data_IF_103691290472
#
_entry.id   IF_103691290472
#
_cell.length_a   1.000
_cell.length_b   1.000
_cell.length_c   1.000
_cell.angle_alpha   90.00
_cell.angle_beta   90.00
_cell.angle_gamma   90.00
#
_symmetry.space_group_name_H-M   'P 1'
#
loop_
_entity.id
_entity.type
_entity.pdbx_description
1 polymer ?
#
# COMPACT_ATOMS: atom_id res chain seq x y z
N UNK A 1 -3.95 33.23 -4.68
CA UNK A 1 -4.82 34.21 -5.62
C UNK A 1 -5.09 33.08 -7.10
N UNK A 2 -5.71 32.01 -6.30
CA UNK A 2 -7.02 31.76 -6.81
C UNK A 2 -7.32 32.43 -7.71
N UNK A 3 -8.16 32.04 -9.47
CA UNK A 3 -8.91 30.82 -9.32
C UNK A 3 -9.25 30.45 -10.73
N UNK A 4 -10.03 29.92 -11.21
CA UNK A 4 -10.60 29.44 -12.50
C UNK A 4 -10.25 29.49 -13.77
N UNK A 5 -10.16 28.01 -13.98
CA UNK A 5 -9.90 27.02 -15.09
C UNK A 5 -11.68 26.57 -15.33
N UNK A 6 -12.67 26.61 -14.66
CA UNK A 6 -13.50 26.14 -14.49
C UNK A 6 -14.78 26.39 -15.73
N UNK A 7 -14.50 27.04 -16.68
CA UNK A 7 -15.37 27.66 -17.97
C UNK A 7 -15.40 27.38 -19.43
N UNK A 8 -15.41 26.12 -19.50
CA UNK A 8 -15.25 25.42 -20.94
C UNK A 8 -15.81 23.94 -21.59
N UNK A 9 -16.85 23.84 -20.76
CA UNK A 9 -17.61 22.39 -20.69
C UNK A 9 -18.85 22.84 -21.96
N UNK A 10 -19.03 23.82 -22.52
CA UNK A 10 -19.98 24.00 -23.57
C UNK A 10 -19.61 24.28 -24.88
N UNK A 11 -19.29 23.48 -26.07
CA UNK A 11 -19.71 23.44 -26.83
C UNK A 11 -19.25 21.90 -27.62
N UNK A 12 -19.59 21.36 -28.14
CA UNK A 12 -19.80 20.08 -29.37
C UNK A 12 -20.24 18.91 -29.57
N UNK A 13 -21.03 19.32 -29.37
CA UNK A 13 -22.07 18.12 -29.79
C UNK A 13 -22.49 18.49 -30.86
N UNK A 14 -22.93 16.90 -31.86
CA UNK A 14 -23.73 17.22 -33.43
C UNK A 14 -23.03 17.46 -34.52
N UNK A 15 -22.61 16.91 -34.85
CA UNK A 15 -22.95 15.66 -36.18
C UNK A 15 -21.99 15.44 -37.03
N UNK A 16 -22.50 14.32 -37.30
CA UNK A 16 -22.42 13.80 -38.53
C UNK A 16 -22.20 11.88 -38.26
N UNK A 17 -23.03 11.10 -38.44
CA UNK A 17 -23.79 9.88 -39.17
C UNK A 17 -22.69 8.48 -39.15
N UNK A 18 -23.20 7.58 -38.88
CA UNK A 18 -23.28 6.26 -39.86
C UNK A 18 -22.07 5.64 -40.58
N UNK A 19 -21.17 4.93 -39.05
CA UNK A 19 -20.57 3.51 -40.01
C UNK A 19 -21.36 2.53 -38.97
N UNK A 20 -21.95 1.66 -39.18
CA UNK A 20 -22.16 0.41 -38.85
C UNK A 20 -20.81 -0.59 -38.60
N UNK A 21 -19.73 -0.79 -37.54
CA UNK A 21 -19.28 -2.41 -37.21
C UNK A 21 -19.60 -2.51 -35.78
N UNK A 22 -20.20 -3.76 -35.68
CA UNK A 22 -20.17 -4.98 -34.94
C UNK A 22 -19.54 -4.62 -33.97
N UNK A 23 -20.47 -4.17 -33.10
CA UNK A 23 -20.57 -5.12 -31.47
C UNK A 23 -18.95 -5.83 -31.06
N UNK A 24 -18.57 -4.99 -30.34
CA UNK A 24 -17.75 -5.36 -28.96
C UNK A 24 -17.81 -4.14 -28.14
N UNK A 25 -19.24 -4.51 -26.99
CA UNK A 25 -18.86 -3.77 -25.80
C UNK A 25 -17.82 -3.92 -25.18
N UNK A 26 -16.32 -3.09 -25.43
CA UNK A 26 -15.56 -3.10 -24.69
C UNK A 26 -15.62 -2.87 -22.54
N UNK A 27 -16.21 -3.88 -22.10
CA UNK A 27 -16.30 -4.25 -21.21
C UNK A 27 -15.23 -3.54 -20.19
N UNK A 28 -15.72 -2.27 -19.98
CA UNK A 28 -15.20 -1.39 -18.97
C UNK A 28 -14.32 -2.82 -17.99
N UNK A 29 -13.43 -3.17 -18.01
CA UNK A 29 -13.15 -4.36 -16.73
C UNK A 29 -12.74 -2.47 -15.81
N UNK A 30 -13.65 -3.10 -15.46
CA UNK A 30 -13.95 -2.15 -14.02
C UNK A 30 -12.54 -3.22 -12.51
N UNK A 31 -11.41 -1.69 -12.88
CA UNK A 31 -10.63 -1.99 -12.27
C UNK A 31 -10.35 -1.70 -10.74
N UNK A 32 -11.38 -2.73 -9.71
CA UNK A 32 -12.16 -2.79 -8.64
C UNK A 32 -11.01 -3.00 -7.69
N UNK A 33 -10.53 -1.50 -7.21
CA UNK A 33 -9.71 -1.49 -6.27
C UNK A 33 -8.38 -2.03 -5.98
N UNK A 34 -8.39 -3.03 -7.16
CA UNK A 34 -6.80 -4.09 -6.66
C UNK A 34 -5.74 -3.88 -7.35
N UNK A 35 -5.80 -2.47 -8.18
CA UNK A 35 -4.47 -2.16 -9.46
C UNK A 35 -3.86 -1.08 -7.94
N UNK A 36 -4.57 -0.63 -7.12
CA UNK A 36 -4.26 0.22 -5.53
C UNK A 36 -3.49 -0.50 -5.05
N UNK A 37 -3.67 -1.76 -4.43
CA UNK A 37 -3.21 -2.44 -3.52
C UNK A 37 -1.85 -3.28 -4.52
N UNK A 38 -2.04 -3.05 -5.89
CA UNK A 38 -0.65 -4.09 -6.62
C UNK A 38 0.29 -2.81 -6.24
N UNK A 39 -0.36 -1.47 -6.76
CA UNK A 39 0.46 -0.34 -6.70
C UNK A 39 1.36 -0.56 -5.12
N UNK A 40 0.69 -0.12 -4.35
CA UNK A 40 1.23 -0.11 -2.56
C UNK A 40 2.45 -1.43 -3.04
N UNK A 41 1.74 -2.85 -2.91
CA UNK A 41 2.91 -3.73 -2.65
C UNK A 41 4.23 -3.65 -3.34
N UNK A 42 3.72 -3.38 -4.95
CA UNK A 42 5.05 -2.66 -6.14
C UNK A 42 6.10 -1.87 -5.29
N UNK A 43 5.23 -0.58 -4.68
CA UNK A 43 5.95 0.74 -3.97
C UNK A 43 7.01 -0.01 -2.74
N UNK A 44 6.34 -0.83 -2.41
CA UNK A 44 7.17 -1.38 -0.70
C UNK A 44 8.23 -2.01 -1.40
N UNK A 45 8.01 -2.73 -2.07
CA UNK A 45 9.08 -3.99 -2.90
C UNK A 45 10.91 -2.83 -3.41
N UNK A 46 9.96 -1.59 -3.91
CA UNK A 46 11.08 -0.66 -4.50
C UNK A 46 11.78 -0.22 -3.37
N UNK A 47 10.88 0.02 -2.40
CA UNK A 47 11.65 1.09 -1.59
C UNK A 47 12.73 0.47 -0.39
N UNK A 48 11.76 -1.05 -0.33
CA UNK A 48 12.89 -2.14 0.82
C UNK A 48 14.36 -2.38 -0.52
N UNK A 49 14.09 -2.73 -1.49
CA UNK A 49 15.27 -2.71 -2.70
C UNK A 49 16.33 -1.47 -2.18
N UNK A 50 15.75 -0.33 -3.01
CA UNK A 50 16.84 1.17 -2.09
C UNK A 50 17.29 1.18 -0.95
N UNK A 51 16.35 0.82 0.09
CA UNK A 51 17.20 0.73 1.50
C UNK A 51 18.42 -0.55 1.77
N UNK A 52 18.00 -1.50 0.93
CA UNK A 52 19.24 -2.30 0.64
C UNK A 52 20.17 -1.36 -0.06
N UNK A 53 20.24 -1.09 -1.41
CA UNK A 53 21.41 -0.23 -1.87
C UNK A 53 22.06 0.68 -1.06
N UNK A 54 20.99 1.30 -0.18
CA UNK A 54 21.78 2.01 0.46
C UNK A 54 22.31 1.75 1.81
N UNK A 55 22.44 0.57 2.04
CA UNK A 55 23.25 -0.24 3.05
C UNK A 55 22.28 -0.30 4.75
N UNK A 56 21.37 0.54 4.29
CA UNK A 56 20.55 0.63 5.98
C UNK A 56 19.67 -0.57 6.17
N UNK A 57 19.58 -1.45 4.99
CA UNK A 57 18.75 -2.92 5.43
C UNK A 57 19.73 -3.97 4.62
N UNK A 58 21.50 -4.39 4.73
CA UNK A 58 21.92 -4.98 4.58
C UNK A 58 21.55 -6.17 4.61
N UNK A 59 20.81 -6.98 5.04
CA UNK A 59 20.26 -8.21 4.91
C UNK A 59 18.53 -8.03 5.60
N UNK A 60 17.49 -8.40 4.18
CA UNK A 60 16.07 -8.14 4.91
C UNK A 60 15.59 -9.12 5.68
N UNK A 61 16.40 -10.31 5.19
CA UNK A 61 16.10 -11.94 6.49
C UNK A 61 16.41 -11.71 7.85
N UNK A 62 17.70 -10.83 8.25
CA UNK A 62 18.06 -10.74 9.23
C UNK A 62 17.48 -9.09 9.89
N UNK A 63 16.74 -8.51 9.73
CA UNK A 63 16.41 -7.09 9.26
C UNK A 63 16.28 -7.22 10.29
N UNK A 64 16.63 -6.60 11.61
CA UNK A 64 16.12 -6.08 12.61
C UNK A 64 15.88 -4.71 13.38
N UNK A 65 14.78 -4.12 13.23
CA UNK A 65 14.75 -2.84 13.33
C UNK A 65 14.14 -2.62 15.15
N UNK A 66 14.04 -1.61 15.20
CA UNK A 66 13.50 -0.99 16.73
C UNK A 66 12.24 0.00 16.49
N UNK A 67 11.52 -0.40 17.65
CA UNK A 67 10.42 0.75 17.02
C UNK A 67 11.01 1.80 18.42
N UNK A 68 11.61 1.84 19.49
CA UNK A 68 11.84 2.68 20.64
C UNK A 68 13.36 2.91 20.30
N UNK A 69 13.68 3.59 20.71
CA UNK A 69 14.91 4.65 20.60
C UNK A 69 15.91 3.76 21.82
N UNK A 70 17.03 4.00 22.27
CA UNK A 70 17.72 3.73 23.38
C UNK A 70 17.10 4.67 24.87
N UNK A 71 16.93 5.90 24.28
CA UNK A 71 16.03 6.67 25.60
C UNK A 71 14.52 5.92 26.03
N UNK A 72 14.26 4.96 25.01
CA UNK A 72 12.74 4.50 25.06
C UNK A 72 11.38 5.34 24.45
N UNK A 73 12.10 6.58 23.45
CA UNK A 73 11.08 7.44 23.10
C UNK A 73 10.63 6.42 21.59
N UNK A 74 9.45 6.92 21.10
CA UNK A 74 8.84 5.97 19.55
C UNK A 74 10.02 6.64 18.93
N UNK A 75 10.61 6.18 17.37
CA UNK A 75 11.13 6.48 16.47
C UNK A 75 10.11 6.80 15.62
N UNK A 76 8.90 6.27 15.42
CA UNK A 76 7.67 6.92 14.76
C UNK A 76 6.70 7.82 15.48
N UNK A 77 6.88 8.83 14.93
CA UNK A 77 6.31 9.76 15.53
C UNK A 77 5.67 10.46 14.98
N UNK A 78 5.43 10.63 13.41
CA UNK A 78 4.03 11.03 12.50
C UNK A 78 2.82 10.13 12.64
N UNK A 79 2.22 11.48 12.55
CA UNK A 79 0.29 10.54 12.75
C UNK A 79 0.39 9.51 11.60
N UNK A 80 0.50 9.42 10.44
CA UNK A 80 0.37 8.88 9.81
C UNK A 80 1.25 7.39 9.66
N UNK A 81 2.51 7.50 10.07
CA UNK A 81 3.18 6.16 10.97
C UNK A 81 2.76 5.35 11.75
N UNK A 82 1.96 6.01 12.65
CA UNK A 82 0.90 5.33 14.07
C UNK A 82 0.11 5.10 13.66
N UNK A 83 -0.49 5.49 12.52
CA UNK A 83 -2.07 4.67 11.49
C UNK A 83 -1.55 3.87 10.94
N UNK A 84 -0.71 3.73 10.16
CA UNK A 84 -0.09 2.42 9.33
C UNK A 84 -0.04 1.36 10.54
N UNK A 85 1.20 1.60 11.41
CA UNK A 85 1.62 0.76 12.60
C UNK A 85 0.16 0.28 13.39
N UNK A 86 -0.52 0.71 13.66
CA UNK A 86 -1.95 0.61 14.11
C UNK A 86 -2.89 -0.56 13.30
N UNK A 87 -2.99 -0.27 12.18
CA UNK A 87 -3.37 -1.13 11.41
C UNK A 87 -2.51 -2.26 10.44
N UNK A 88 -1.70 -2.53 10.61
CA UNK A 88 -0.91 -3.74 10.60
C UNK A 88 -0.86 -4.80 12.42
N UNK A 89 -0.85 -3.83 13.11
CA UNK A 89 -1.80 -4.85 14.86
C UNK A 89 -2.97 -5.17 14.53
N UNK A 90 -4.04 -4.41 13.74
CA UNK A 90 -5.37 -5.09 13.86
C UNK A 90 -5.42 -6.50 12.79
N UNK A 91 -4.64 -6.38 11.97
CA UNK A 91 -4.27 -7.41 10.74
C UNK A 91 -3.97 -8.54 11.15
N UNK A 92 -2.17 -8.53 12.28
CA UNK A 92 -1.62 -8.93 13.01
C UNK A 92 -3.02 -10.16 13.77
N UNK A 93 -4.00 -9.25 14.34
CA UNK A 93 -4.55 -9.82 15.48
C UNK A 93 -5.81 -10.72 14.85
N UNK A 94 -6.38 -10.33 13.57
CA UNK A 94 -7.31 -10.53 12.73
C UNK A 94 -6.72 -12.13 12.14
N UNK A 95 -5.20 -12.13 11.96
CA UNK A 95 -4.77 -13.37 11.48
C UNK A 95 -4.43 -14.30 12.75
N UNK A 96 -4.31 -13.48 13.44
CA UNK A 96 -3.90 -14.87 15.05
C UNK A 96 -5.78 -15.76 14.83
N UNK A 97 -6.82 -14.72 15.19
CA UNK A 97 -7.75 -15.21 15.55
C UNK A 97 -8.40 -16.38 14.67
N UNK A 98 -8.29 -15.79 13.22
CA UNK A 98 -8.25 -16.62 12.67
C UNK A 98 -7.25 -18.12 12.20
N UNK A 99 -6.24 -18.49 12.78
CA UNK A 99 -5.43 -19.54 13.26
C UNK A 99 -5.66 -20.38 14.37
N UNK A 100 -6.72 -19.50 15.49
CA UNK A 100 -7.15 -20.55 16.15
C UNK A 100 -8.48 -21.10 16.25
N UNK A 101 -9.38 -20.38 15.06
CA UNK A 101 -10.79 -20.99 15.35
C UNK A 101 -10.46 -21.13 13.43
N UNK A 102 -9.86 -21.89 12.70
CA UNK A 102 -9.63 -22.21 10.65
C UNK A 102 -11.53 -21.64 10.66
N UNK A 103 -12.22 -20.56 10.29
CA UNK A 103 -12.63 -20.41 9.01
C UNK A 103 -11.96 -19.62 8.27
N UNK A 104 -11.97 -20.16 6.94
CA UNK A 104 -12.03 -19.05 5.65
C UNK A 104 -12.03 -17.61 6.15
N UNK A 105 -10.96 -17.16 6.06
CA UNK A 105 -10.83 -15.39 6.10
C UNK A 105 -12.17 -14.89 5.03
N UNK A 106 -12.82 -14.33 5.21
CA UNK A 106 -14.38 -13.92 4.30
C UNK A 106 -13.42 -13.11 3.27
N UNK A 107 -13.71 -13.55 2.06
CA UNK A 107 -12.71 -12.94 0.98
C UNK A 107 -12.93 -11.71 0.71
N UNK A 108 -14.18 -10.41 1.25
CA UNK A 108 -14.76 -9.61 1.82
C UNK A 108 -13.92 -8.85 2.57
N UNK A 109 -13.80 -9.31 3.75
CA UNK A 109 -13.11 -9.14 4.96
C UNK A 109 -11.46 -9.01 4.97
N UNK A 110 -11.03 -9.65 4.05
CA UNK A 110 -9.97 -9.08 3.28
C UNK A 110 -9.09 -8.43 2.11
N UNK A 111 -10.07 -8.33 1.54
CA UNK A 111 -10.28 -7.07 0.19
C UNK A 111 -10.64 -6.08 1.08
N UNK A 112 -11.44 -5.88 2.04
CA UNK A 112 -11.55 -4.50 2.98
C UNK A 112 -10.14 -4.12 3.16
N UNK A 113 -9.72 -5.70 4.11
CA UNK A 113 -8.60 -5.23 4.93
C UNK A 113 -7.30 -4.38 4.27
N UNK A 114 -6.76 -5.23 3.26
CA UNK A 114 -5.92 -5.10 1.97
C UNK A 114 -5.76 -3.70 1.31
N UNK A 115 -7.11 -3.33 0.81
CA UNK A 115 -7.97 -2.28 0.09
C UNK A 115 -7.45 -1.00 1.47
N UNK A 116 -7.43 -0.44 2.64
CA UNK A 116 -7.72 -0.31 4.25
C UNK A 116 -5.92 -0.03 4.08
N UNK A 117 -5.30 -1.03 3.90
CA UNK A 117 -3.56 -1.12 4.46
C UNK A 117 -3.20 -0.30 3.28
N UNK A 118 -3.46 -0.49 2.38
CA UNK A 118 -2.99 0.04 1.11
C UNK A 118 -3.05 1.98 1.23
N UNK A 119 -4.27 2.10 1.62
CA UNK A 119 -4.79 3.45 1.34
C UNK A 119 -3.65 4.28 2.62
N UNK A 120 -3.76 3.34 4.01
CA UNK A 120 -2.46 3.92 4.79
C UNK A 120 -1.24 4.19 4.30
N UNK A 121 -0.88 3.25 4.02
CA UNK A 121 0.54 2.75 3.17
C UNK A 121 0.95 4.07 2.53
N UNK A 122 0.16 4.46 1.41
CA UNK A 122 0.36 5.70 0.51
C UNK A 122 0.01 7.17 1.05
N UNK A 123 -0.63 7.07 2.04
CA UNK A 123 -0.57 8.68 2.93
C UNK A 123 0.43 8.56 3.70
N UNK A 124 1.18 7.54 4.30
CA UNK A 124 2.21 7.51 4.81
C UNK A 124 3.80 7.55 4.08
N UNK A 125 3.41 6.99 2.81
CA UNK A 125 4.79 7.18 2.25
C UNK A 125 4.59 8.60 1.27
N UNK A 126 3.46 9.15 0.90
CA UNK A 126 3.60 10.11 0.79
C UNK A 126 3.90 11.60 1.68
N UNK A 127 3.39 11.40 2.78
CA UNK A 127 3.46 12.50 3.66
C UNK A 127 5.24 12.63 4.51
N UNK A 128 5.47 11.19 4.46
CA UNK A 128 7.29 10.71 5.10
C UNK A 128 8.16 10.65 4.56
N UNK A 129 9.13 11.52 4.44
CA UNK A 129 10.63 11.07 3.56
C UNK A 129 11.25 9.59 4.79
N UNK A 130 11.03 8.67 3.50
CA UNK A 130 11.68 7.56 4.36
C UNK A 130 12.85 6.97 4.55
N UNK A 131 13.58 7.78 3.99
CA UNK A 131 15.42 7.54 4.03
C UNK A 131 15.35 9.16 4.92
N UNK A 132 14.76 9.14 5.80
CA UNK A 132 15.23 10.41 7.13
C UNK A 132 16.52 10.33 7.27
N UNK A 133 17.56 11.23 7.87
CA UNK A 133 18.92 11.66 8.22
C UNK A 133 19.02 10.60 9.48
N UNK A 134 18.19 10.88 9.81
CA UNK A 134 17.94 10.20 11.32
C UNK A 134 17.77 7.95 10.61
N UNK A 135 18.76 7.71 11.60
CA UNK A 135 18.78 6.65 10.94
C UNK A 135 18.06 5.70 11.90
N UNK A 136 17.94 5.62 12.93
CA UNK A 136 16.63 4.99 13.73
C UNK A 136 15.65 5.06 13.14
N UNK A 137 15.01 6.37 13.03
CA UNK A 137 13.35 6.69 12.00
C UNK A 137 13.61 6.25 10.80
N UNK A 138 14.78 6.18 9.88
CA UNK A 138 14.61 5.65 8.77
C UNK A 138 14.81 3.87 9.00
N UNK A 139 15.64 3.63 9.83
CA UNK A 139 15.25 2.31 10.16
C UNK A 139 13.75 1.43 10.11
N UNK A 140 13.58 2.38 11.48
CA UNK A 140 11.45 1.75 11.91
C UNK A 140 10.87 2.22 10.83
N UNK A 141 10.98 3.28 9.94
CA UNK A 141 10.16 3.38 8.59
C UNK A 141 10.03 1.99 7.87
N UNK A 142 11.56 1.59 7.16
CA UNK A 142 11.92 0.45 6.37
C UNK A 142 11.29 -0.81 7.02
N UNK A 143 10.97 -0.73 8.37
CA UNK A 143 10.77 -2.11 9.14
C UNK A 143 9.18 -2.39 8.94
N UNK A 144 8.22 -0.64 8.98
CA UNK A 144 6.99 -0.90 8.96
C UNK A 144 6.81 -1.03 7.16
N UNK A 145 7.50 -0.68 6.58
CA UNK A 145 6.94 -0.93 4.85
C UNK A 145 7.22 -2.42 4.62
N UNK A 146 8.39 -3.16 5.54
CA UNK A 146 8.62 -4.63 5.03
C UNK A 146 7.78 -5.56 6.02
N UNK A 147 6.69 -4.68 7.25
CA UNK A 147 5.79 -5.79 7.94
C UNK A 147 4.55 -5.34 6.46
N UNK A 148 4.44 -4.07 6.20
CA UNK A 148 3.13 -3.53 5.03
C UNK A 148 3.58 -4.97 3.79
N UNK A 149 4.33 -4.57 3.21
CA UNK A 149 4.64 -5.64 2.00
C UNK A 149 4.16 -7.24 2.83
N UNK A 150 4.91 -7.72 3.64
CA UNK A 150 4.22 -9.12 4.30
C UNK A 150 3.04 -9.65 4.22
N UNK A 151 2.24 -8.48 5.18
CA UNK A 151 0.37 -8.37 5.17
C UNK A 151 -0.11 -8.15 4.06
N UNK A 152 -0.13 -7.18 3.15
CA UNK A 152 -0.75 -7.34 1.78
C UNK A 152 -0.40 -8.39 0.72
N UNK A 153 0.40 -8.97 1.58
CA UNK A 153 1.22 -10.44 0.53
C UNK A 153 0.43 -11.42 1.38
N UNK A 154 0.05 -11.67 2.41
CA UNK A 154 -0.69 -12.64 3.13
C UNK A 154 -2.30 -12.19 2.57
N UNK A 155 -2.95 -11.30 2.56
CA UNK A 155 -4.07 -10.71 2.43
C UNK A 155 -4.33 -11.25 1.56
N UNK A 156 -3.98 -11.15 0.13
CA UNK A 156 -3.83 -10.98 -1.47
C UNK A 156 -3.39 -12.34 -1.84
N UNK A 157 -2.75 -13.84 -1.18
CA UNK A 157 -2.46 -14.62 -1.77
C UNK A 157 -3.25 -15.49 -2.43
N UNK A 158 -4.46 -15.97 -2.22
CA UNK A 158 -5.33 -16.45 -3.28
C UNK A 158 -6.17 -15.70 -3.78
N UNK A 159 -5.95 -14.20 -3.99
CA UNK A 159 -7.15 -13.61 -4.96
C UNK A 159 -6.03 -12.70 -5.78
N UNK A 160 -4.93 -12.67 -5.98
CA UNK A 160 -3.82 -11.78 -6.68
C UNK A 160 -2.58 -12.31 -7.06
N UNK A 161 -1.88 -12.33 -7.74
CA UNK A 161 -0.46 -12.92 -8.44
C UNK A 161 0.05 -11.42 -8.54
N UNK A 162 0.84 -11.87 -6.95
CA UNK A 162 2.21 -11.00 -6.77
C UNK A 162 3.35 -11.76 -7.01
N UNK A 163 4.57 -11.09 -7.73
CA UNK A 163 5.26 -11.20 -7.96
C UNK A 163 6.20 -11.80 -7.07
N UNK A 164 6.75 -12.63 -6.24
CA UNK A 164 7.62 -13.68 -5.36
C UNK A 164 8.94 -12.17 -5.09
N UNK A 165 9.50 -11.84 -5.97
CA UNK A 165 10.29 -10.92 -5.81
C UNK A 165 11.00 -9.83 -7.06
N UNK A 166 11.19 -8.64 -6.60
CA UNK A 166 11.96 -7.84 -7.64
C UNK A 166 12.81 -7.40 -7.13
#
# INVERSE_FOLDING_TARGET
MAESLCTLSHTLETRSDAVSTSGSTRSTIDFSGYSYVQYAYARCCALLRLAQQQELASDLHTFNWQLLDPGGDLYLRAATEQRLAFCLLTIADEIVRNSTSPQEPDRHVAAKLSKNLAANFLDFYDSCRILSPDRGTAMARIGLIANTKKAIAHLVADQIFLPESL
#
